data_IF_980946328485
#
_entry.id   IF_980946328485
#
_cell.length_a   1.000
_cell.length_b   1.000
_cell.length_c   1.000
_cell.angle_alpha   90.00
_cell.angle_beta   90.00
_cell.angle_gamma   90.00
#
_symmetry.space_group_name_H-M   'P 1'
#
loop_
_entity.id
_entity.type
_entity.pdbx_description
1 polymer ?
#
# COMPACT_ATOMS: atom_id res chain seq x y z
N UNK A 1 -27.37 -34.93 -4.81
CA UNK A 1 -26.24 -34.30 -5.30
C UNK A 1 -24.85 -33.62 -4.48
N UNK A 2 -23.77 -34.47 -4.63
CA UNK A 2 -22.66 -34.36 -3.70
C UNK A 2 -22.57 -33.19 -3.79
N UNK A 3 -22.08 -32.00 -2.52
CA UNK A 3 -21.40 -30.72 -2.76
C UNK A 3 -19.56 -31.00 -2.38
N UNK A 4 -19.83 -30.77 -4.12
CA UNK A 4 -18.26 -30.49 -4.26
C UNK A 4 -17.36 -29.24 -3.18
N UNK A 5 -16.95 -30.28 -2.27
CA UNK A 5 -15.84 -29.73 -2.03
C UNK A 5 -15.10 -28.62 -2.46
N UNK A 6 -15.26 -27.11 -2.74
CA UNK A 6 -14.29 -26.59 -3.43
C UNK A 6 -12.69 -26.37 -2.28
N UNK A 7 -11.71 -27.10 -3.15
CA UNK A 7 -10.38 -27.14 -2.49
C UNK A 7 -9.99 -25.51 -2.61
N UNK A 8 -10.11 -24.98 -1.05
CA UNK A 8 -9.21 -23.77 -0.83
C UNK A 8 -7.52 -23.79 -1.51
N UNK A 9 -6.96 -24.07 -2.39
CA UNK A 9 -5.81 -23.81 -2.87
C UNK A 9 -5.29 -22.53 -2.18
N UNK A 10 -5.17 -23.09 -1.47
CA UNK A 10 -4.66 -21.77 0.07
C UNK A 10 -3.56 -20.78 0.15
N UNK A 11 -3.37 -19.90 -0.67
CA UNK A 11 -2.10 -18.69 -1.20
C UNK A 11 -0.57 -19.50 -1.18
N UNK A 12 -0.76 -20.90 -1.45
CA UNK A 12 0.41 -21.01 -1.45
C UNK A 12 1.00 -20.82 -2.86
N UNK A 13 1.83 -20.04 -3.03
CA UNK A 13 2.57 -19.16 -3.96
C UNK A 13 2.44 -18.08 -4.04
N UNK A 14 1.68 -17.37 -3.07
CA UNK A 14 1.28 -16.43 -3.03
C UNK A 14 2.13 -15.11 -2.39
N UNK A 15 3.02 -14.35 -3.07
CA UNK A 15 4.52 -13.72 -2.90
C UNK A 15 3.90 -12.41 -3.33
N UNK A 16 3.49 -11.44 -2.56
CA UNK A 16 3.83 -9.84 -2.85
C UNK A 16 5.08 -9.39 -1.90
N UNK A 17 5.75 -8.42 -2.81
CA UNK A 17 6.22 -7.47 -2.35
C UNK A 17 6.30 -6.34 -2.70
N UNK A 18 5.39 -5.76 -2.74
CA UNK A 18 5.33 -4.16 -3.48
C UNK A 18 6.07 -3.24 -3.10
N UNK A 19 6.23 -2.50 -3.24
CA UNK A 19 7.42 -1.29 -3.16
C UNK A 19 6.84 0.02 -3.46
N UNK A 20 6.76 1.05 -2.67
CA UNK A 20 5.83 2.31 -2.80
C UNK A 20 7.24 3.49 -2.50
N UNK A 21 7.10 4.56 -2.98
CA UNK A 21 7.63 5.49 -2.52
C UNK A 21 7.24 6.49 -2.87
N UNK A 22 7.51 7.37 -1.41
CA UNK A 22 6.46 8.58 -0.82
C UNK A 22 7.53 9.87 -0.75
N UNK A 23 8.43 9.86 -1.54
CA UNK A 23 9.58 10.82 -1.46
C UNK A 23 9.03 12.50 -2.04
N UNK A 24 7.69 12.66 -2.98
CA UNK A 24 6.88 13.82 -3.22
C UNK A 24 5.47 13.27 -2.69
N UNK A 25 4.96 14.79 -2.70
CA UNK A 25 3.66 15.16 -1.95
C UNK A 25 2.77 14.61 -3.12
N UNK A 26 2.72 14.79 -4.51
CA UNK A 26 2.56 14.26 -5.76
C UNK A 26 2.10 12.29 -5.45
N UNK A 27 3.44 11.95 -5.08
CA UNK A 27 4.09 10.26 -5.83
C UNK A 27 2.97 9.67 -5.30
N UNK A 28 2.48 9.69 -3.84
CA UNK A 28 1.44 9.11 -3.45
C UNK A 28 0.47 9.13 -4.34
N UNK A 29 -0.65 9.52 -4.42
CA UNK A 29 -1.79 9.91 -5.17
C UNK A 29 -1.50 8.85 -6.50
N UNK A 30 -0.48 9.05 -6.67
CA UNK A 30 -0.07 8.97 -8.25
C UNK A 30 0.56 7.11 -8.63
N UNK A 31 1.30 6.65 -6.86
CA UNK A 31 1.42 5.08 -6.73
C UNK A 31 0.07 4.57 -6.70
N UNK A 32 -0.85 5.68 -5.69
CA UNK A 32 -2.10 4.78 -5.64
C UNK A 32 -3.08 4.47 -6.87
N UNK A 33 -2.98 5.35 -8.04
CA UNK A 33 -3.24 5.18 -9.03
C UNK A 33 -2.57 3.89 -9.91
N UNK A 34 -1.68 4.47 -10.21
CA UNK A 34 -1.04 2.82 -10.79
C UNK A 34 -1.12 1.55 -10.20
N UNK A 35 -1.28 1.40 -8.60
CA UNK A 35 -1.68 0.50 -8.21
C UNK A 35 -3.18 -0.05 -8.30
N UNK A 36 -3.95 0.61 -8.76
CA UNK A 36 -5.27 0.61 -9.31
C UNK A 36 -5.12 0.26 -10.53
N UNK A 37 -4.58 0.63 -11.31
CA UNK A 37 -4.57 -0.02 -12.74
C UNK A 37 -4.03 -0.92 -13.04
N UNK A 38 -2.90 -1.30 -11.93
CA UNK A 38 -2.32 -3.29 -11.84
C UNK A 38 -2.93 -3.88 -11.46
N UNK A 39 -4.31 -3.59 -10.75
CA UNK A 39 -4.98 -4.94 -10.50
C UNK A 39 -4.92 -5.14 -8.88
N UNK A 40 -3.80 -4.38 -7.89
CA UNK A 40 -3.20 -5.23 -6.88
C UNK A 40 -4.14 -6.17 -6.18
N UNK A 41 -4.08 -6.76 -4.90
CA UNK A 41 -5.15 -7.35 -4.33
C UNK A 41 -5.59 -6.32 -3.13
N UNK A 42 -6.65 -6.36 -2.63
CA UNK A 42 -7.67 -5.58 -1.81
C UNK A 42 -6.67 -5.26 -1.03
N UNK A 43 -5.88 -6.02 -0.17
CA UNK A 43 -5.34 -5.36 0.96
C UNK A 43 -4.15 -4.90 0.79
N UNK A 44 -3.56 -5.12 -0.03
CA UNK A 44 -2.51 -3.84 -0.23
C UNK A 44 -2.89 -2.37 -1.26
N UNK A 45 -4.50 -2.55 -1.78
CA UNK A 45 -4.82 -1.07 -2.15
C UNK A 45 -4.78 -0.24 -1.29
N UNK A 46 -5.92 -1.13 -0.17
CA UNK A 46 -6.57 -0.14 1.08
C UNK A 46 -5.35 -0.15 2.17
N UNK A 47 -3.94 -0.33 2.37
CA UNK A 47 -2.93 0.37 3.06
C UNK A 47 -2.06 1.70 2.53
N UNK A 48 -2.56 1.07 0.77
CA UNK A 48 -1.69 2.42 0.21
C UNK A 48 -2.73 3.87 0.62
N UNK A 49 -4.08 3.34 0.09
CA UNK A 49 -5.29 4.44 0.24
C UNK A 49 -4.96 4.92 1.72
N UNK A 50 -4.85 4.42 2.91
CA UNK A 50 -4.51 4.81 3.98
C UNK A 50 -3.73 6.04 4.26
N UNK A 51 -2.65 5.49 3.69
CA UNK A 51 -1.20 6.33 3.18
C UNK A 51 -0.86 7.81 2.29
N UNK A 52 -2.48 7.45 1.23
CA UNK A 52 -2.14 8.26 0.31
C UNK A 52 -2.89 9.47 0.41
N UNK A 53 -4.13 8.94 1.30
CA UNK A 53 -5.10 10.09 1.62
C UNK A 53 -5.33 10.75 2.75
N UNK A 54 -5.10 11.75 3.57
CA UNK A 54 -5.71 12.66 4.33
C UNK A 54 -7.03 12.41 4.96
N UNK A 55 -7.75 11.14 5.09
CA UNK A 55 -9.05 11.21 5.25
C UNK A 55 -9.24 10.64 6.95
N UNK A 56 -10.22 10.74 7.66
CA UNK A 56 -11.07 10.76 8.17
C UNK A 56 -9.78 10.72 9.70
N UNK A 57 -9.07 11.92 9.61
CA UNK A 57 -8.52 12.55 10.80
C UNK A 57 -6.57 11.66 10.71
N UNK A 58 -6.73 10.92 9.81
CA UNK A 58 -5.62 10.18 9.95
C UNK A 58 -4.53 10.33 8.87
N UNK A 59 -3.56 11.08 9.13
CA UNK A 59 -2.27 12.26 8.52
C UNK A 59 -1.21 11.43 8.33
N UNK A 60 -1.28 9.86 8.16
CA UNK A 60 0.10 8.78 8.36
C UNK A 60 0.92 9.34 6.97
N UNK A 61 0.56 9.53 6.53
CA UNK A 61 1.26 10.19 4.41
C UNK A 61 2.02 11.20 4.66
N UNK A 62 1.71 12.33 5.39
CA UNK A 62 2.51 13.48 5.69
C UNK A 62 3.12 13.15 6.81
N UNK A 63 3.14 12.25 7.78
CA UNK A 63 3.80 12.09 8.96
C UNK A 63 5.11 11.18 8.92
N UNK A 64 5.23 10.60 7.93
CA UNK A 64 5.53 9.38 7.28
C UNK A 64 6.93 9.95 6.24
N UNK A 65 5.94 11.12 5.52
CA UNK A 65 7.10 11.70 5.05
C UNK A 65 8.18 12.83 5.84
N UNK A 66 7.02 13.86 6.42
CA UNK A 66 8.28 14.58 7.20
C UNK A 66 9.44 13.56 8.37
N UNK A 67 8.95 12.67 8.83
CA UNK A 67 9.85 11.96 9.73
C UNK A 67 10.86 11.51 9.07
N UNK A 68 10.69 10.50 7.96
CA UNK A 68 11.37 10.06 7.05
C UNK A 68 12.30 11.34 6.74
N UNK A 69 12.02 11.84 6.27
CA UNK A 69 12.94 12.83 6.08
C UNK A 69 13.70 13.76 6.64
N UNK A 70 13.57 13.96 7.79
CA UNK A 70 14.59 14.24 8.98
C UNK A 70 15.45 13.26 9.43
N UNK A 71 14.88 12.13 9.69
CA UNK A 71 15.63 10.74 10.21
C UNK A 71 16.64 11.04 9.14
N UNK A 72 16.50 10.72 7.95
CA UNK A 72 17.67 10.59 6.40
C UNK A 72 18.78 11.29 6.73
N UNK A 73 18.06 12.73 7.31
CA UNK A 73 19.36 13.52 7.54
C UNK A 73 20.43 13.14 8.97
N UNK A 74 19.09 12.72 9.74
CA UNK A 74 19.98 12.34 11.02
C UNK A 74 20.72 11.26 11.48
N UNK A 75 20.28 10.44 10.44
CA UNK A 75 21.26 9.29 10.45
C UNK A 75 22.22 8.79 9.34
N UNK A 76 22.77 10.35 8.66
CA UNK A 76 24.14 10.64 8.10
C UNK A 76 25.10 11.23 8.36
#
# INVERSE_FOLDING_TARGET
VPISEKKHNSLDGLKYNERFEFLNVFSMEMELAKSLRKGLPYPILKIIEYLSVDRAGFVWGRQYRLTGHYTIYLLW
#
